data_IF_310402599472
#
_entry.id   IF_310402599472
#
_cell.length_a   1.000
_cell.length_b   1.000
_cell.length_c   1.000
_cell.angle_alpha   90.00
_cell.angle_beta   90.00
_cell.angle_gamma   90.00
#
_symmetry.space_group_name_H-M   'P 1'
#
loop_
_entity.id
_entity.type
_entity.pdbx_description
1 polymer ?
#
# COMPACT_ATOMS: atom_id res chain seq x y z
N UNK A 1 -48.31 30.52 55.98
CA UNK A 1 -47.60 31.16 55.04
C UNK A 1 -47.42 29.82 53.79
N UNK A 2 -47.77 30.48 52.77
CA UNK A 2 -47.79 29.23 51.70
C UNK A 2 -46.74 29.14 51.10
N UNK A 3 -46.46 27.34 51.01
CA UNK A 3 -45.42 26.45 49.89
C UNK A 3 -45.50 26.71 48.90
N UNK A 4 -44.84 27.35 48.04
CA UNK A 4 -45.04 27.21 46.48
C UNK A 4 -44.09 26.11 45.53
N UNK A 5 -44.46 25.15 45.78
CA UNK A 5 -43.36 24.13 44.99
C UNK A 5 -43.23 24.53 43.32
N UNK A 6 -41.80 25.04 43.25
CA UNK A 6 -41.75 24.82 41.21
C UNK A 6 -41.45 24.07 40.85
N UNK A 7 -42.72 23.90 40.09
CA UNK A 7 -42.34 22.81 38.82
C UNK A 7 -41.84 23.20 38.13
N UNK A 8 -40.93 22.24 37.37
CA UNK A 8 -40.20 22.40 35.79
C UNK A 8 -41.12 22.33 34.79
N UNK A 9 -40.72 23.29 34.03
CA UNK A 9 -41.92 23.43 32.20
C UNK A 9 -41.38 22.00 31.89
N UNK A 10 -42.43 21.59 31.15
CA UNK A 10 -42.22 20.01 30.19
C UNK A 10 -41.64 20.23 29.20
N UNK A 11 -41.14 21.39 28.79
CA UNK A 11 -40.22 21.33 27.18
C UNK A 11 -39.21 20.92 27.32
N UNK A 12 -38.34 20.95 28.22
CA UNK A 12 -37.06 20.67 27.93
C UNK A 12 -36.48 19.21 28.25
N UNK A 13 -37.73 18.47 28.82
CA UNK A 13 -37.63 16.76 28.90
C UNK A 13 -37.72 16.07 27.99
N UNK A 14 -38.21 16.74 27.22
CA UNK A 14 -38.30 15.77 25.05
C UNK A 14 -37.23 16.11 24.66
N UNK A 15 -36.24 16.83 24.64
CA UNK A 15 -35.14 16.99 23.65
C UNK A 15 -33.97 16.00 24.36
N UNK A 16 -34.45 15.38 25.62
CA UNK A 16 -33.51 14.47 26.13
C UNK A 16 -33.75 13.00 25.78
N UNK A 17 -35.22 12.76 25.95
CA UNK A 17 -35.43 11.51 25.58
C UNK A 17 -35.29 10.85 24.12
N UNK A 18 -35.62 12.04 23.31
CA UNK A 18 -35.66 11.73 21.90
C UNK A 18 -33.87 11.41 21.36
N UNK A 19 -33.03 11.25 22.09
CA UNK A 19 -31.93 11.44 21.75
C UNK A 19 -31.55 9.63 22.42
N UNK A 20 -32.11 9.59 23.46
CA UNK A 20 -31.70 8.11 23.91
C UNK A 20 -32.29 6.93 23.24
N UNK A 21 -33.85 7.60 22.43
CA UNK A 21 -34.60 6.18 21.72
C UNK A 21 -33.26 6.29 19.79
N UNK A 22 -32.92 7.16 19.72
CA UNK A 22 -32.28 7.08 18.36
C UNK A 22 -30.91 6.08 18.34
N UNK A 23 -30.35 6.09 20.14
CA UNK A 23 -29.16 5.28 20.02
C UNK A 23 -29.30 3.88 20.51
N UNK A 24 -30.49 4.09 21.27
CA UNK A 24 -30.97 2.17 21.48
C UNK A 24 -31.79 1.83 19.81
N UNK A 25 -32.17 2.23 19.05
CA UNK A 25 -33.20 1.65 17.92
C UNK A 25 -31.51 1.24 16.67
N UNK A 26 -30.54 2.25 16.61
CA UNK A 26 -29.64 2.07 16.25
C UNK A 26 -28.28 0.72 16.44
N UNK A 27 -28.78 0.12 17.75
CA UNK A 27 -28.11 -1.01 18.33
C UNK A 27 -28.52 -2.18 18.17
N UNK A 28 -29.96 -2.29 18.24
CA UNK A 28 -30.97 -3.45 18.39
C UNK A 28 -31.50 -3.73 16.79
N UNK A 29 -30.35 -3.37 15.48
CA UNK A 29 -31.35 -4.13 14.56
C UNK A 29 -29.89 -4.47 13.50
N UNK A 30 -29.23 -5.59 14.11
CA UNK A 30 -28.08 -5.99 13.75
C UNK A 30 -27.89 -7.26 14.76
N UNK A 31 -28.91 -8.39 14.83
CA UNK A 31 -28.65 -9.51 15.03
C UNK A 31 -29.54 -10.41 13.38
N UNK A 32 -28.63 -11.10 13.18
CA UNK A 32 -28.52 -12.08 11.89
C UNK A 32 -29.75 -12.99 12.34
N UNK A 33 -30.55 -12.65 10.47
CA UNK A 33 -30.94 -13.73 10.40
C UNK A 33 -30.83 -14.11 8.82
N UNK A 34 -30.99 -15.65 8.66
CA UNK A 34 -29.68 -15.61 7.44
C UNK A 34 -30.80 -15.89 6.65
N UNK A 35 -30.81 -15.51 5.31
CA UNK A 35 -32.22 -16.04 4.28
C UNK A 35 -31.53 -17.46 3.56
N UNK A 36 -32.56 -18.10 3.58
CA UNK A 36 -32.41 -19.40 3.29
C UNK A 36 -32.52 -20.17 1.42
N UNK A 37 -31.90 -20.87 0.52
CA UNK A 37 -30.98 -20.71 -0.42
C UNK A 37 -32.34 -20.75 -2.21
N UNK A 38 -33.73 -20.21 -1.84
CA UNK A 38 -34.20 -20.22 -2.94
C UNK A 38 -35.24 -19.26 -3.74
N UNK A 39 -34.83 -17.97 -3.28
CA UNK A 39 -35.24 -16.61 -3.86
C UNK A 39 -34.53 -16.32 -5.01
N UNK A 40 -34.94 -16.48 -6.51
CA UNK A 40 -34.26 -15.63 -7.20
C UNK A 40 -35.66 -15.40 -8.49
N UNK A 41 -35.72 -14.62 -8.47
CA UNK A 41 -36.54 -14.31 -9.95
C UNK A 41 -35.30 -14.43 -10.89
N UNK A 42 -35.95 -15.22 -11.67
CA UNK A 42 -34.96 -15.73 -13.12
C UNK A 42 -35.73 -14.23 -14.31
N UNK A 43 -34.98 -13.84 -14.76
CA UNK A 43 -34.98 -12.76 -15.95
C UNK A 43 -34.08 -13.09 -17.00
N UNK A 44 -34.73 -14.32 -18.06
CA UNK A 44 -34.40 -14.33 -19.42
C UNK A 44 -35.13 -12.98 -20.50
N UNK A 45 -34.03 -12.72 -21.18
CA UNK A 45 -34.18 -11.93 -22.29
C UNK A 45 -32.06 -11.82 -22.82
N UNK A 46 -32.14 -11.62 -24.07
CA UNK A 46 -32.51 -12.27 -25.42
C UNK A 46 -31.75 -12.00 -26.26
N UNK A 47 -31.61 -12.26 -27.10
CA UNK A 47 -30.41 -12.42 -28.52
C UNK A 47 -29.68 -11.17 -28.89
N UNK A 48 -29.35 -10.99 -29.29
CA UNK A 48 -28.31 -10.30 -30.61
C UNK A 48 -27.26 -10.84 -31.01
N UNK A 49 -27.05 -11.06 -32.32
CA UNK A 49 -25.83 -12.03 -33.12
C UNK A 49 -24.76 -10.97 -33.39
N UNK A 50 -23.13 -11.87 -34.09
CA UNK A 50 -21.99 -11.21 -33.36
C UNK A 50 -21.33 -10.69 -34.53
N UNK A 51 -20.36 -10.18 -34.46
CA UNK A 51 -19.28 -10.42 -36.06
C UNK A 51 -18.11 -10.21 -34.59
N UNK A 52 -16.87 -11.28 -35.17
CA UNK A 52 -16.09 -11.84 -33.71
C UNK A 52 -14.77 -10.72 -33.86
N UNK A 53 -14.06 -10.46 -32.95
CA UNK A 53 -12.51 -10.93 -32.46
C UNK A 53 -12.73 -11.49 -31.48
N UNK A 54 -12.28 -12.82 -31.35
CA UNK A 54 -12.24 -13.79 -30.15
C UNK A 54 -11.63 -12.81 -29.00
N UNK A 55 -11.66 -12.11 -27.99
CA UNK A 55 -11.42 -12.03 -26.59
C UNK A 55 -12.01 -12.51 -26.00
N UNK A 56 -11.37 -13.64 -24.94
CA UNK A 56 -12.21 -14.38 -23.91
C UNK A 56 -12.84 -13.00 -22.76
N UNK A 57 -14.20 -12.45 -23.05
CA UNK A 57 -14.82 -12.03 -22.15
C UNK A 57 -15.19 -13.12 -20.74
N UNK A 58 -14.58 -12.49 -20.02
CA UNK A 58 -14.68 -13.53 -18.72
C UNK A 58 -16.53 -13.09 -18.09
N UNK A 59 -16.68 -13.90 -17.21
CA UNK A 59 -18.19 -14.27 -16.49
C UNK A 59 -18.69 -13.09 -15.89
N UNK A 60 -18.17 -11.75 -16.06
CA UNK A 60 -18.34 -10.50 -15.55
C UNK A 60 -18.64 -9.49 -16.60
N UNK A 61 -18.46 -9.26 -17.45
CA UNK A 61 -18.81 -8.44 -18.99
C UNK A 61 -17.23 -7.82 -19.15
N UNK A 62 -16.31 -7.78 -18.24
CA UNK A 62 -14.97 -7.08 -18.47
C UNK A 62 -14.30 -8.02 -19.55
N UNK A 63 -13.11 -7.38 -20.27
CA UNK A 63 -12.55 -7.55 -21.34
C UNK A 63 -10.94 -8.15 -20.63
N UNK A 64 -10.33 -9.15 -20.80
CA UNK A 64 -8.94 -9.38 -20.38
C UNK A 64 -8.14 -9.75 -21.50
N UNK A 65 -7.01 -8.69 -21.62
CA UNK A 65 -5.99 -8.35 -22.63
C UNK A 65 -4.64 -8.92 -22.26
N UNK A 66 -3.96 -10.09 -22.30
CA UNK A 66 -2.56 -10.34 -22.17
C UNK A 66 -1.79 -9.27 -22.97
N UNK A 67 -0.46 -8.61 -22.00
CA UNK A 67 0.29 -8.51 -22.55
C UNK A 67 1.63 -8.94 -21.98
N UNK A 68 2.73 -8.47 -22.62
CA UNK A 68 3.78 -9.13 -22.32
C UNK A 68 5.28 -7.90 -21.57
N UNK A 69 6.13 -8.49 -21.37
CA UNK A 69 7.24 -7.52 -20.42
C UNK A 69 6.94 -6.52 -19.52
N UNK A 70 6.23 -6.97 -17.92
CA UNK A 70 6.37 -8.13 -18.07
C UNK A 70 4.90 -8.94 -18.04
N UNK A 71 4.75 -10.26 -18.03
CA UNK A 71 3.60 -10.81 -18.29
C UNK A 71 2.47 -10.31 -17.35
N UNK A 72 1.18 -10.50 -17.79
CA UNK A 72 0.19 -8.76 -17.59
C UNK A 72 -1.17 -9.62 -18.08
N UNK A 73 -2.33 -9.39 -17.13
CA UNK A 73 -3.52 -9.03 -17.68
C UNK A 73 -4.02 -7.83 -18.01
N UNK A 74 -4.09 -6.84 -18.76
CA UNK A 74 -5.02 -5.63 -18.43
C UNK A 74 -6.63 -6.26 -18.60
N UNK A 75 -7.23 -5.21 -17.98
CA UNK A 75 -8.96 -5.49 -17.61
C UNK A 75 -9.82 -4.57 -18.01
N UNK A 76 -10.51 -4.56 -18.60
CA UNK A 76 -11.57 -3.16 -19.64
C UNK A 76 -12.74 -3.40 -18.88
N UNK A 77 -14.12 -2.60 -19.24
CA UNK A 77 -15.27 -2.88 -18.92
C UNK A 77 -15.68 -2.98 -19.86
N UNK A 78 -16.97 -3.19 -20.46
CA UNK A 78 -17.74 -3.61 -21.64
C UNK A 78 -17.77 -1.81 -22.16
N UNK A 79 -17.16 -0.99 -22.03
CA UNK A 79 -16.85 0.90 -22.53
C UNK A 79 -16.15 0.38 -22.72
N UNK A 80 -14.51 0.00 -22.78
CA UNK A 80 -13.67 0.15 -23.36
C UNK A 80 -12.65 0.49 -22.30
N UNK A 81 -13.21 1.08 -20.95
CA UNK A 81 -12.54 1.92 -19.89
C UNK A 81 -11.41 0.72 -19.31
N UNK A 82 -10.43 1.21 -18.84
CA UNK A 82 -9.39 0.01 -17.84
C UNK A 82 -10.13 0.02 -16.91
N UNK A 83 -9.98 -1.36 -16.33
CA UNK A 83 -10.00 -1.28 -14.72
C UNK A 83 -9.08 -1.58 -14.10
N UNK A 84 -8.17 -2.66 -14.28
CA UNK A 84 -6.82 -3.25 -13.66
C UNK A 84 -6.22 -3.66 -14.54
N UNK A 85 -4.73 -3.41 -14.00
CA UNK A 85 -3.79 -4.44 -14.18
C UNK A 85 -3.16 -5.56 -13.10
N UNK A 86 -2.73 -6.61 -13.94
CA UNK A 86 -2.68 -7.90 -12.91
C UNK A 86 -1.40 -8.08 -12.98
N UNK A 87 -0.85 -7.95 -12.52
CA UNK A 87 0.67 -8.66 -13.14
C UNK A 87 0.77 -9.93 -12.80
N UNK A 88 1.17 -11.05 -13.82
CA UNK A 88 1.48 -12.80 -13.35
C UNK A 88 2.76 -12.92 -12.13
N UNK A 89 2.47 -13.59 -11.25
CA UNK A 89 3.36 -14.07 -9.76
C UNK A 89 2.76 -12.69 -8.84
N UNK A 90 2.35 -11.76 -9.15
CA UNK A 90 2.48 -10.53 -8.24
C UNK A 90 1.09 -10.91 -7.43
N UNK A 91 1.05 -10.02 -6.12
CA UNK A 91 -0.19 -10.16 -5.25
C UNK A 91 -0.87 -8.51 -5.51
N UNK A 92 0.14 -7.49 -5.96
CA UNK A 92 -0.10 -6.27 -6.26
C UNK A 92 -1.26 -6.19 -7.33
N UNK A 93 -2.33 -5.83 -7.14
CA UNK A 93 -3.01 -5.05 -8.21
C UNK A 93 -3.41 -3.92 -8.35
N UNK A 94 -3.37 -3.41 -9.76
CA UNK A 94 -3.18 -2.08 -10.20
C UNK A 94 -4.81 -1.39 -10.55
N UNK A 95 -5.55 -0.78 -10.09
CA UNK A 95 -7.07 -0.43 -10.38
C UNK A 95 -7.20 1.40 -10.68
N UNK A 96 -7.79 1.38 -11.40
CA UNK A 96 -8.47 2.64 -12.10
C UNK A 96 -9.29 2.69 -11.01
N UNK A 97 -9.70 4.02 -10.54
CA UNK A 97 -10.27 4.32 -9.59
C UNK A 97 -10.29 6.18 -9.60
N UNK A 98 -11.03 7.12 -8.40
CA UNK A 98 -10.96 8.15 -8.62
C UNK A 98 -9.35 8.67 -8.53
N UNK A 99 -9.32 10.05 -8.79
CA UNK A 99 -8.18 10.46 -8.90
C UNK A 99 -7.93 11.34 -7.77
N UNK A 100 -6.51 10.94 -7.21
CA UNK A 100 -6.41 11.81 -6.06
C UNK A 100 -4.83 12.50 -6.03
N UNK A 101 -4.28 13.40 -5.32
CA UNK A 101 -3.14 13.94 -5.23
C UNK A 101 -2.87 13.91 -3.59
N UNK A 102 -1.48 13.21 -3.96
CA UNK A 102 -0.15 13.34 -2.94
C UNK A 102 0.81 14.30 -2.87
N UNK A 103 0.80 15.23 -1.55
CA UNK A 103 1.50 16.25 -1.44
C UNK A 103 2.38 16.04 -0.27
N UNK A 104 3.82 16.56 -0.42
CA UNK A 104 4.51 16.64 1.16
C UNK A 104 5.40 17.59 1.10
N UNK A 105 4.74 19.05 1.34
CA UNK A 105 5.26 20.44 0.96
C UNK A 105 6.39 21.23 1.86
N UNK A 106 7.01 20.11 2.91
CA UNK A 106 8.00 20.33 3.87
C UNK A 106 8.99 20.62 3.07
N UNK A 107 9.69 19.46 2.20
CA UNK A 107 10.90 19.66 1.58
C UNK A 107 10.33 19.66 -0.02
N UNK A 108 9.29 19.43 -0.84
CA UNK A 108 9.48 19.80 -2.19
C UNK A 108 7.95 19.99 -2.41
N UNK A 109 8.14 21.22 -3.34
CA UNK A 109 6.39 21.28 -4.08
C UNK A 109 5.68 20.51 -5.13
N UNK A 110 6.78 19.29 -5.36
CA UNK A 110 6.36 18.41 -6.90
C UNK A 110 4.79 17.61 -5.90
N UNK A 111 4.01 17.46 -6.83
CA UNK A 111 2.70 16.66 -6.63
C UNK A 111 2.39 15.51 -7.63
N UNK A 112 1.99 13.94 -6.56
CA UNK A 112 1.50 12.94 -7.20
C UNK A 112 -0.03 13.33 -7.83
N UNK A 113 -0.33 13.29 -8.80
CA UNK A 113 -1.47 13.06 -9.00
C UNK A 113 -1.45 12.05 -10.13
N UNK A 114 -2.18 10.76 -9.35
CA UNK A 114 -2.70 9.34 -9.94
C UNK A 114 -4.75 8.92 -9.51
N UNK A 115 -4.85 8.59 -10.63
CA UNK A 115 -6.10 7.60 -10.95
C UNK A 115 -5.90 5.96 -10.22
N UNK A 116 -4.34 5.78 -10.10
CA UNK A 116 -3.75 4.09 -9.75
C UNK A 116 -4.51 3.87 -8.02
N UNK A 117 -4.73 2.99 -7.92
CA UNK A 117 -4.76 2.58 -6.38
C UNK A 117 -4.15 1.21 -6.55
N UNK A 118 -3.51 0.95 -5.61
CA UNK A 118 -2.58 -0.69 -5.41
C UNK A 118 -3.11 -1.19 -4.67
N UNK A 119 -3.27 -2.50 -4.57
CA UNK A 119 -4.03 -3.19 -3.56
C UNK A 119 -3.52 -4.75 -3.85
N UNK A 120 -3.60 -5.42 -2.54
CA UNK A 120 -3.32 -6.67 -2.55
C UNK A 120 -4.30 -7.69 -2.62
N UNK A 121 -3.77 -8.53 -3.75
CA UNK A 121 -4.82 -9.94 -3.99
C UNK A 121 -4.36 -11.01 -2.77
N UNK A 122 -5.27 -11.56 -2.84
CA UNK A 122 -4.93 -13.00 -1.51
C UNK A 122 -3.81 -13.91 -1.80
N UNK A 123 -4.01 -13.91 -3.20
CA UNK A 123 -2.84 -14.72 -3.87
C UNK A 123 -2.10 -14.01 -5.01
N UNK A 124 -1.01 -14.34 -5.63
CA UNK A 124 -0.42 -14.04 -6.52
C UNK A 124 -1.33 -14.66 -8.16
N UNK A 125 -1.55 -13.44 -8.92
CA UNK A 125 -2.16 -13.44 -10.27
C UNK A 125 -1.48 -14.63 -11.04
N UNK A 126 -2.28 -15.18 -11.89
CA UNK A 126 -1.55 -15.63 -13.06
C UNK A 126 -2.70 -16.24 -14.33
N UNK A 127 -2.26 -16.41 -14.98
CA UNK A 127 -3.26 -16.14 -16.95
C UNK A 127 -3.90 -17.29 -16.32
N UNK A 128 -5.57 -16.91 -16.60
CA UNK A 128 -6.14 -18.01 -16.39
C UNK A 128 -7.36 -17.79 -14.88
N UNK A 129 -6.88 -16.97 -14.02
CA UNK A 129 -7.63 -16.33 -13.00
C UNK A 129 -8.72 -15.80 -13.02
N UNK A 130 -8.89 -15.29 -13.82
CA UNK A 130 -10.12 -14.06 -14.50
C UNK A 130 -11.26 -15.04 -14.82
N UNK A 131 -11.25 -16.81 -14.85
CA UNK A 131 -12.50 -17.68 -14.08
C UNK A 131 -12.50 -18.01 -12.96
N UNK A 132 -11.74 -17.64 -11.83
CA UNK A 132 -11.71 -18.46 -11.04
C UNK A 132 -12.74 -17.69 -9.56
N UNK A 133 -13.63 -17.59 -8.85
CA UNK A 133 -14.27 -17.03 -8.19
C UNK A 133 -13.84 -16.67 -7.20
N UNK A 134 -12.54 -16.86 -6.60
CA UNK A 134 -11.32 -16.02 -5.44
C UNK A 134 -11.28 -14.45 -6.66
N UNK A 135 -10.77 -14.32 -7.69
CA UNK A 135 -10.71 -13.15 -8.14
C UNK A 135 -11.49 -12.63 -8.26
N UNK A 136 -12.87 -13.13 -9.07
CA UNK A 136 -13.56 -12.54 -9.72
C UNK A 136 -14.51 -11.69 -8.18
N UNK A 137 -14.65 -12.51 -6.86
CA UNK A 137 -15.44 -12.13 -5.55
C UNK A 137 -14.52 -10.82 -4.99
N UNK A 138 -13.11 -11.27 -5.24
CA UNK A 138 -11.86 -10.20 -4.74
C UNK A 138 -12.13 -8.70 -5.54
N UNK A 139 -12.01 -8.68 -6.89
CA UNK A 139 -12.03 -7.57 -7.73
C UNK A 139 -13.61 -7.00 -7.63
N UNK A 140 -14.26 -7.27 -7.33
CA UNK A 140 -15.20 -6.86 -7.20
C UNK A 140 -15.67 -5.90 -5.82
N UNK A 141 -14.71 -6.92 -4.90
CA UNK A 141 -14.77 -5.86 -3.52
C UNK A 141 -13.86 -4.74 -3.90
N UNK A 142 -12.64 -5.32 -3.94
CA UNK A 142 -11.66 -4.04 -4.25
C UNK A 142 -11.92 -3.01 -5.14
N UNK A 143 -12.79 -3.00 -6.15
CA UNK A 143 -13.27 -2.04 -6.70
C UNK A 143 -14.35 -1.52 -5.92
N UNK A 144 -14.79 -1.64 -4.83
CA UNK A 144 -15.65 -1.05 -3.67
C UNK A 144 -15.09 -1.04 -2.56
N UNK A 145 -13.99 -1.02 -2.35
CA UNK A 145 -13.22 -0.67 -1.04
C UNK A 145 -12.65 0.81 -1.33
N UNK A 146 -12.69 1.08 -0.11
CA UNK A 146 -12.26 2.90 0.06
C UNK A 146 -11.14 3.31 1.08
N UNK A 147 -10.84 1.72 1.48
CA UNK A 147 -9.52 2.15 2.65
C UNK A 147 -8.90 2.28 2.14
N UNK A 148 -7.94 3.04 2.96
CA UNK A 148 -6.01 3.31 2.35
C UNK A 148 -5.31 2.28 1.60
N UNK A 149 -5.05 2.31 0.32
CA UNK A 149 -4.30 1.55 -0.52
C UNK A 149 -2.89 1.89 -0.23
N UNK A 150 -1.94 0.83 -0.74
CA UNK A 150 -0.21 1.13 -0.90
C UNK A 150 -0.11 2.07 -0.45
N UNK A 151 -0.16 3.25 -1.72
CA UNK A 151 0.16 4.84 -1.75
C UNK A 151 -0.04 5.51 -0.35
N UNK A 152 -1.96 5.74 -0.42
CA UNK A 152 -2.13 6.30 0.46
C UNK A 152 -1.54 5.74 2.38
N UNK A 153 -1.39 4.77 2.23
CA UNK A 153 -0.83 3.98 3.71
C UNK A 153 0.78 4.63 3.16
N UNK A 154 1.53 4.83 2.54
CA UNK A 154 3.03 5.22 2.32
C UNK A 154 2.84 6.60 2.81
N UNK A 155 1.75 7.31 2.84
CA UNK A 155 2.18 9.08 3.06
C UNK A 155 1.44 8.84 4.34
N UNK A 156 1.53 7.46 5.53
CA UNK A 156 0.95 7.81 6.39
C UNK A 156 1.74 7.86 7.89
N UNK A 157 3.21 8.00 7.03
CA UNK A 157 4.53 7.78 7.75
C UNK A 157 5.53 9.07 6.94
N UNK A 158 5.10 9.97 6.87
CA UNK A 158 5.80 11.17 6.36
C UNK A 158 5.79 11.90 7.11
N UNK A 159 6.83 13.35 7.24
CA UNK A 159 6.97 14.36 8.50
C UNK A 159 6.08 14.88 8.32
N UNK A 160 5.30 14.76 9.84
CA UNK A 160 3.92 15.63 10.14
C UNK A 160 2.72 14.86 9.89
N UNK A 161 3.14 13.72 9.66
CA UNK A 161 1.33 12.65 9.38
C UNK A 161 0.80 12.42 10.40
N UNK A 162 -0.43 12.59 10.66
CA UNK A 162 -1.26 12.62 11.61
C UNK A 162 -1.08 11.26 12.57
N UNK A 163 -0.78 11.64 14.10
CA UNK A 163 -1.13 10.24 14.63
C UNK A 163 -2.31 9.67 14.37
N UNK A 164 -2.71 8.23 14.29
CA UNK A 164 -3.69 7.88 14.28
C UNK A 164 -3.53 6.54 15.11
N UNK A 165 -4.42 5.74 15.85
CA UNK A 165 -4.49 5.27 17.19
C UNK A 165 -5.63 3.89 16.98
N UNK A 166 -5.23 2.84 17.67
CA UNK A 166 -6.42 1.68 17.37
C UNK A 166 -7.26 2.08 18.61
N UNK A 167 -7.73 1.17 18.67
CA UNK A 167 -9.29 1.52 19.64
C UNK A 167 -8.65 1.04 21.36
N UNK A 168 -7.20 0.48 21.63
CA UNK A 168 -6.28 0.06 22.82
C UNK A 168 -5.44 1.41 22.95
N UNK A 169 -5.61 2.20 22.26
CA UNK A 169 -4.82 4.02 22.10
C UNK A 169 -3.55 3.71 21.78
N UNK A 170 -3.10 2.44 20.90
CA UNK A 170 -1.94 1.99 20.11
C UNK A 170 -1.38 3.01 18.95
N UNK A 171 -0.41 3.51 18.77
CA UNK A 171 -0.19 4.42 17.80
C UNK A 171 0.06 3.22 16.59
N UNK A 172 -0.91 3.36 15.38
CA UNK A 172 -0.53 2.02 14.53
C UNK A 172 -0.01 3.39 12.88
N UNK A 173 0.17 4.89 12.56
CA UNK A 173 0.37 5.35 11.99
C UNK A 173 0.82 7.02 12.76
N UNK A 174 1.60 7.76 11.86
CA UNK A 174 2.38 8.92 12.20
C UNK A 174 3.67 8.98 11.76
N UNK A 175 3.93 10.26 11.95
CA UNK A 175 5.22 10.55 11.72
C UNK A 175 6.35 9.73 12.06
N UNK A 176 7.17 9.29 11.10
CA UNK A 176 8.10 8.31 11.63
C UNK A 176 9.75 8.74 11.43
N UNK A 177 10.83 8.16 12.39
CA UNK A 177 12.07 8.71 11.98
C UNK A 177 12.64 7.90 11.32
N UNK A 178 13.84 7.88 10.70
CA UNK A 178 14.42 7.00 10.30
C UNK A 178 15.17 6.04 11.33
N UNK A 179 15.62 6.57 12.69
CA UNK A 179 16.44 5.91 13.79
C UNK A 179 17.05 6.15 14.76
N UNK A 180 17.32 6.31 15.53
CA UNK A 180 18.33 6.83 16.93
C UNK A 180 19.46 7.65 15.90
N UNK A 181 19.85 8.71 16.82
CA UNK A 181 21.37 9.34 16.10
C UNK A 181 22.57 8.26 15.92
N UNK A 182 23.04 8.16 14.82
CA UNK A 182 24.10 7.33 14.62
C UNK A 182 25.52 7.54 15.38
N UNK A 183 25.99 6.79 16.22
CA UNK A 183 27.16 7.12 17.00
C UNK A 183 28.36 7.88 16.37
N UNK A 184 28.14 7.05 14.92
CA UNK A 184 29.66 7.23 14.13
C UNK A 184 29.21 8.38 12.49
N UNK A 185 28.03 8.59 12.65
CA UNK A 185 27.28 10.04 11.87
C UNK A 185 26.93 10.99 12.33
N UNK A 186 27.43 12.38 12.79
CA UNK A 186 26.84 13.13 13.68
C UNK A 186 25.80 13.34 13.22
N UNK A 187 25.66 13.20 11.45
CA UNK A 187 24.61 14.03 11.37
C UNK A 187 23.31 13.18 10.46
N UNK A 188 24.12 11.86 10.78
CA UNK A 188 22.94 10.31 10.70
C UNK A 188 22.61 9.48 11.12
N UNK A 189 21.36 8.80 11.00
CA UNK A 189 20.62 8.42 11.71
C UNK A 189 21.12 6.84 11.68
N UNK A 190 20.78 6.02 12.72
CA UNK A 190 21.16 4.28 12.88
C UNK A 190 19.90 3.56 12.20
N UNK A 191 20.65 2.79 10.97
CA UNK A 191 19.98 1.86 10.59
C UNK A 191 18.94 0.65 11.41
N UNK A 192 18.41 -0.01 10.89
CA UNK A 192 17.69 -1.38 11.76
C UNK A 192 16.67 -0.73 12.11
N UNK A 193 15.96 -0.44 12.28
CA UNK A 193 14.29 0.17 12.66
C UNK A 193 13.46 -0.79 11.54
N UNK A 194 12.72 -1.64 12.22
CA UNK A 194 11.57 -2.37 11.54
C UNK A 194 10.26 -1.89 12.40
N UNK A 195 9.38 -2.45 11.07
CA UNK A 195 7.49 -1.96 11.55
C UNK A 195 7.39 -2.62 13.33
N UNK A 196 7.79 -3.29 13.64
CA UNK A 196 7.86 -3.86 15.04
C UNK A 196 8.35 -2.70 15.91
N UNK A 197 9.48 -2.14 15.83
CA UNK A 197 10.50 -1.21 16.58
C UNK A 197 9.32 0.23 16.75
N UNK A 198 8.83 0.81 15.82
CA UNK A 198 7.84 1.25 15.30
C UNK A 198 6.47 1.14 16.44
N UNK A 199 5.95 0.20 16.22
CA UNK A 199 4.86 -0.41 16.72
C UNK A 199 5.21 -0.52 18.83
N UNK A 200 6.64 -0.49 18.64
CA UNK A 200 6.39 -1.38 20.46
C UNK A 200 6.54 -2.21 20.67
N UNK A 201 6.01 -3.15 19.78
CA UNK A 201 5.51 -4.48 20.23
C UNK A 201 6.17 -5.53 19.72
N UNK A 202 6.16 -6.76 20.45
CA UNK A 202 6.94 -8.15 20.08
C UNK A 202 6.22 -8.65 18.93
N UNK A 203 7.49 -9.23 17.89
CA UNK A 203 7.04 -10.32 16.63
C UNK A 203 7.40 -11.37 16.89
N UNK A 204 6.57 -12.28 16.17
CA UNK A 204 6.92 -13.64 15.61
C UNK A 204 6.54 -13.89 14.07
N UNK A 205 7.37 -14.21 13.42
CA UNK A 205 7.70 -14.29 11.89
C UNK A 205 6.99 -15.89 12.19
N UNK A 206 6.36 -16.54 10.75
CA UNK A 206 5.63 -17.73 10.54
C UNK A 206 7.01 -18.65 10.49
N UNK A 207 8.10 -17.90 9.85
CA UNK A 207 9.38 -18.69 9.92
C UNK A 207 10.26 -19.20 11.27
N UNK A 208 9.94 -19.09 12.47
CA UNK A 208 10.09 -19.15 13.81
C UNK A 208 10.97 -17.63 14.19
N UNK A 209 11.44 -17.21 14.05
CA UNK A 209 11.99 -16.07 14.41
C UNK A 209 11.15 -14.98 14.73
N UNK A 210 11.50 -14.91 16.24
CA UNK A 210 10.93 -13.75 17.46
C UNK A 210 12.08 -12.81 17.72
N UNK A 211 11.15 -11.74 17.37
CA UNK A 211 12.13 -10.10 17.79
C UNK A 211 11.34 -9.58 19.00
N UNK A 212 12.28 -8.67 19.30
CA UNK A 212 11.64 -7.74 20.73
C UNK A 212 11.86 -5.81 19.93
N UNK A 213 10.83 -5.62 20.26
CA UNK A 213 11.23 -3.97 19.53
C UNK A 213 12.25 -3.60 20.45
N UNK A 214 13.68 -2.41 19.73
CA UNK A 214 14.25 -1.79 20.83
C UNK A 214 14.24 -0.31 21.06
N UNK A 215 14.04 0.39 22.31
CA UNK A 215 13.32 1.08 22.94
C UNK A 215 13.89 2.52 21.85
N UNK A 216 15.24 2.44 21.81
CA UNK A 216 15.27 3.65 21.08
C UNK A 216 15.40 4.03 19.76
N UNK A 217 14.23 2.96 19.19
CA UNK A 217 13.20 2.99 17.73
C UNK A 217 12.34 2.95 18.09
N UNK A 218 11.64 3.43 18.94
CA UNK A 218 10.29 4.13 19.16
C UNK A 218 9.52 5.01 18.26
N UNK A 219 8.69 4.70 17.29
CA UNK A 219 8.58 5.55 16.27
C UNK A 219 9.49 5.30 14.63
N UNK A 220 10.45 4.64 14.76
CA UNK A 220 11.33 4.57 13.34
C UNK A 220 10.94 3.32 12.46
N UNK A 221 11.49 3.96 11.44
CA UNK A 221 11.23 2.84 10.20
C UNK A 221 12.65 3.42 9.61
N UNK A 222 13.41 2.38 9.38
CA UNK A 222 14.15 2.65 7.88
C UNK A 222 13.81 2.19 6.76
N UNK A 223 14.47 2.28 5.53
CA UNK A 223 13.94 2.42 4.00
C UNK A 223 13.32 1.03 3.82
N UNK A 224 14.18 -0.45 4.13
CA UNK A 224 13.17 -1.33 4.41
C UNK A 224 11.88 -2.16 5.12
N UNK A 225 12.16 -1.45 6.30
CA UNK A 225 11.34 -1.24 7.97
C UNK A 225 9.80 -0.75 7.26
N UNK A 226 10.17 0.20 6.74
CA UNK A 226 9.26 1.19 5.86
C UNK A 226 8.30 0.30 5.19
N UNK A 227 8.71 -0.44 4.26
CA UNK A 227 8.25 -1.23 3.15
C UNK A 227 7.31 -2.63 3.75
N UNK A 228 7.82 -2.54 4.98
CA UNK A 228 7.70 -4.08 5.62
C UNK A 228 6.31 -3.56 6.40
N UNK A 229 6.59 -2.18 6.99
CA UNK A 229 5.31 -1.73 7.66
C UNK A 229 3.87 -1.65 6.50
N UNK A 230 4.29 -0.72 5.58
CA UNK A 230 3.53 -0.65 4.87
C UNK A 230 2.73 -1.85 4.02
N UNK A 231 3.51 -2.67 3.33
CA UNK A 231 2.74 -4.10 2.75
C UNK A 231 2.71 -5.21 3.84
N UNK A 232 3.73 -5.00 5.08
CA UNK A 232 3.40 -6.31 5.89
C UNK A 232 2.44 -5.94 6.65
N UNK A 233 2.63 -5.72 7.42
CA UNK A 233 2.17 -4.99 9.03
C UNK A 233 0.49 -4.13 8.46
N UNK A 234 0.60 -3.19 7.33
CA UNK A 234 -0.68 -2.19 7.30
C UNK A 234 -1.42 -3.32 6.19
N UNK A 235 -0.97 -3.80 5.49
CA UNK A 235 -1.60 -4.65 4.40
C UNK A 235 -1.17 -6.04 4.59
N UNK A 236 -1.15 -6.88 5.17
CA UNK A 236 -0.93 -8.36 5.72
C UNK A 236 -0.36 -9.16 4.47
N UNK A 237 0.89 -8.76 4.09
CA UNK A 237 1.55 -9.02 2.93
C UNK A 237 2.27 -10.20 3.95
N UNK A 238 2.40 -11.51 3.96
CA UNK A 238 3.56 -12.49 4.56
C UNK A 238 5.11 -11.25 4.76
N UNK A 239 5.30 -11.87 5.87
CA UNK A 239 6.70 -11.26 5.78
C UNK A 239 7.70 -12.51 6.85
N UNK A 240 8.88 -12.60 6.71
CA UNK A 240 9.80 -13.24 7.29
C UNK A 240 11.26 -12.90 7.98
N UNK A 241 11.26 -13.36 8.79
CA UNK A 241 12.48 -12.81 10.04
C UNK A 241 13.67 -12.97 9.13
N UNK A 242 14.16 -13.51 8.41
CA UNK A 242 15.23 -14.18 7.49
C UNK A 242 15.57 -13.16 5.91
N UNK A 243 16.84 -13.75 6.13
CA UNK A 243 17.15 -12.92 4.71
C UNK A 243 18.10 -14.13 3.79
N UNK A 244 17.40 -15.26 3.91
CA UNK A 244 17.49 -16.53 3.05
C UNK A 244 16.22 -16.62 2.06
N UNK A 245 16.48 -17.19 1.16
CA UNK A 245 15.04 -17.71 -0.21
C UNK A 245 14.04 -18.23 0.95
N UNK A 246 12.31 -17.61 0.86
CA UNK A 246 11.59 -18.44 1.38
C UNK A 246 10.45 -17.15 1.55
N UNK A 247 9.24 -18.24 1.96
CA UNK A 247 7.85 -17.28 1.93
C UNK A 247 8.03 -16.14 2.49
N UNK A 248 7.15 -14.97 2.21
CA UNK A 248 7.36 -13.14 2.44
C UNK A 248 8.37 -12.47 2.64
N UNK A 249 7.95 -11.27 2.74
CA UNK A 249 9.32 -10.14 2.32
C UNK A 249 10.30 -10.61 3.66
N UNK A 250 11.72 -10.31 2.60
CA UNK A 250 12.15 -10.47 3.80
C UNK A 250 12.73 -9.00 4.66
N UNK A 251 13.92 -9.19 5.21
CA UNK A 251 14.32 -8.21 5.99
C UNK A 251 15.05 -6.98 5.70
N UNK A 252 15.76 -7.66 4.80
CA UNK A 252 17.29 -6.38 3.98
C UNK A 252 16.66 -5.87 2.75
N UNK A 253 16.88 -4.84 2.61
CA UNK A 253 16.69 -4.21 0.70
C UNK A 253 17.39 -5.19 -0.21
N UNK A 254 18.33 -6.01 -0.05
CA UNK A 254 19.56 -6.84 -0.93
C UNK A 254 18.71 -7.89 -0.88
N UNK A 255 17.65 -8.17 -0.19
CA UNK A 255 17.31 -9.78 0.08
C UNK A 255 15.81 -9.55 -0.41
N UNK A 256 15.49 -8.52 -0.22
CA UNK A 256 14.04 -8.22 -1.04
C UNK A 256 14.41 -8.33 -2.09
N UNK A 257 15.12 -7.43 -3.05
CA UNK A 257 15.44 -8.02 -4.50
C UNK A 257 15.77 -8.69 -4.78
N UNK A 258 16.86 -10.20 -4.07
CA UNK A 258 17.40 -10.99 -4.88
C UNK A 258 16.22 -11.92 -4.06
N UNK A 259 15.64 -12.10 -3.20
CA UNK A 259 14.44 -13.25 -3.00
C UNK A 259 13.50 -13.45 -2.44
N UNK A 260 12.68 -11.87 -2.87
CA UNK A 260 11.74 -11.19 -2.43
C UNK A 260 10.67 -11.99 -3.04
N UNK A 261 9.21 -12.14 -2.59
CA UNK A 261 8.30 -12.67 -3.76
C UNK A 261 7.92 -11.64 -4.53
N UNK A 262 6.75 -12.42 -5.64
CA UNK A 262 6.70 -11.11 -6.22
C UNK A 262 7.16 -11.64 -7.50
N UNK A 263 7.33 -10.50 -8.85
CA UNK A 263 8.15 -10.35 -10.15
C UNK A 263 9.38 -9.79 -10.03
N UNK A 264 10.34 -9.75 -10.61
CA UNK A 264 11.55 -8.90 -10.98
C UNK A 264 11.62 -8.02 -12.18
N UNK A 265 10.96 -6.96 -12.20
CA UNK A 265 10.70 -6.33 -13.00
C UNK A 265 12.00 -5.64 -14.10
N UNK A 266 13.25 -5.80 -14.29
CA UNK A 266 14.80 -5.43 -14.52
C UNK A 266 15.19 -6.04 -14.09
N UNK A 267 16.51 -6.92 -14.39
CA UNK A 267 17.94 -7.28 -13.77
C UNK A 267 18.71 -6.69 -12.83
N UNK A 268 18.72 -7.14 -11.94
CA UNK A 268 19.98 -6.48 -10.95
C UNK A 268 21.21 -7.18 -11.54
N UNK A 269 22.19 -5.98 -12.73
CA UNK A 269 22.89 -5.63 -13.10
C UNK A 269 24.29 -5.40 -12.56
N UNK A 270 24.06 -4.83 -11.58
CA UNK A 270 25.26 -3.79 -11.10
C UNK A 270 25.14 -2.59 -11.10
N UNK A 271 24.65 -2.31 -12.12
CA UNK A 271 24.43 -1.03 -13.47
C UNK A 271 23.38 -0.38 -13.34
N UNK A 272 23.03 0.75 -13.67
CA UNK A 272 21.67 1.29 -13.88
C UNK A 272 20.93 1.02 -14.18
N UNK A 273 19.77 0.24 -13.74
CA UNK A 273 18.54 -0.38 -14.39
C UNK A 273 17.86 0.77 -15.23
N UNK A 274 17.28 -0.53 -16.53
CA UNK A 274 16.44 0.39 -17.39
C UNK A 274 14.95 -0.20 -17.64
N UNK A 275 14.53 0.38 -18.48
CA UNK A 275 12.73 -0.10 -18.65
C UNK A 275 12.01 0.34 -17.77
N UNK A 276 12.21 2.22 -17.55
CA UNK A 276 11.40 2.24 -16.72
C UNK A 276 9.67 2.63 -17.03
N UNK A 277 9.54 2.16 -18.41
CA UNK A 277 7.81 1.76 -18.41
C UNK A 277 7.70 0.41 -18.51
N UNK A 278 8.02 -0.42 -17.47
CA UNK A 278 7.44 -1.33 -16.74
C UNK A 278 7.05 -1.16 -15.20
N UNK A 279 7.08 0.14 -14.81
CA UNK A 279 6.94 0.07 -13.35
C UNK A 279 5.37 0.74 -13.11
N UNK A 280 5.02 0.32 -12.14
CA UNK A 280 3.87 1.03 -11.85
C UNK A 280 3.94 1.41 -10.41
N UNK A 281 2.93 2.51 -10.37
CA UNK A 281 2.83 2.71 -8.84
C UNK A 281 2.89 1.72 -8.09
N UNK A 282 3.48 2.15 -6.30
CA UNK A 282 3.35 0.52 -5.43
C UNK A 282 4.88 -0.53 -5.83
N UNK A 283 5.70 -0.22 -6.78
CA UNK A 283 6.42 -1.07 -7.31
C UNK A 283 7.78 -1.02 -5.93
N UNK A 284 8.56 -2.17 -5.90
CA UNK A 284 9.76 -1.65 -4.98
C UNK A 284 10.89 -1.21 -5.96
N UNK A 285 11.53 -0.57 -5.43
CA UNK A 285 12.49 0.07 -5.80
C UNK A 285 14.09 -0.25 -5.01
N UNK A 286 14.88 -0.37 -5.77
CA UNK A 286 16.02 -1.29 -4.74
C UNK A 286 17.45 -0.34 -5.73
N UNK A 287 18.54 0.56 -4.06
CA UNK A 287 19.33 1.57 -4.87
C UNK A 287 20.43 0.70 -4.27
N UNK A 288 21.78 1.53 -4.60
CA UNK A 288 23.06 1.39 -3.74
C UNK A 288 23.39 2.97 -3.66
N UNK A 289 22.51 3.46 -2.35
CA UNK A 289 22.90 4.52 -1.38
C UNK A 289 24.24 4.64 -1.00
N UNK A 290 25.24 3.64 -1.08
CA UNK A 290 26.48 4.46 -0.55
C UNK A 290 27.18 5.14 -0.99
N UNK A 291 27.93 6.26 -0.30
CA UNK A 291 28.99 7.07 -0.86
C UNK A 291 29.52 6.85 -1.52
N UNK A 292 30.18 6.15 -1.52
CA UNK A 292 31.03 5.34 -2.98
C UNK A 292 30.24 4.13 -3.34
N UNK A 293 29.59 3.90 -4.24
CA UNK A 293 28.66 2.97 -5.36
C UNK A 293 29.75 1.84 -5.26
N UNK A 294 28.98 0.82 -4.65
CA UNK A 294 29.93 -0.59 -4.60
C UNK A 294 29.51 -1.54 -5.22
N UNK A 295 28.22 -1.63 -6.60
CA UNK A 295 27.21 -2.10 -6.85
C UNK A 295 26.11 -3.38 -5.73
N UNK A 296 26.04 -3.12 -4.70
CA UNK A 296 25.33 -3.76 -4.10
C UNK A 296 23.79 -3.31 -3.17
N UNK A 297 23.14 -2.95 -3.07
CA UNK A 297 21.87 -3.01 -3.00
C UNK A 297 21.83 -2.63 -1.28
N UNK A 298 21.35 -1.78 -0.39
CA UNK A 298 21.42 -1.40 1.37
C UNK A 298 20.54 -0.40 0.84
N UNK A 299 20.00 0.33 -0.09
CA UNK A 299 18.21 1.35 0.17
C UNK A 299 17.23 0.58 -0.65
N UNK A 300 16.11 0.93 0.01
CA UNK A 300 14.70 0.44 -1.39
C UNK A 300 13.93 1.78 -0.52
N UNK A 301 12.65 1.50 -1.82
CA UNK A 301 11.79 2.87 -1.70
C UNK A 301 10.11 2.44 -2.33
N UNK A 302 9.46 2.93 -2.56
CA UNK A 302 7.91 2.92 -3.27
C UNK A 302 8.17 3.79 -4.55
N UNK A 303 7.44 3.33 -5.59
CA UNK A 303 7.50 3.55 -6.76
C UNK A 303 5.91 5.10 -6.77
N UNK A 304 6.08 5.83 -6.57
CA UNK A 304 4.96 6.66 -6.73
C UNK A 304 4.22 6.75 -8.25
N UNK A 305 4.88 6.85 -9.29
CA UNK A 305 4.34 7.48 -10.12
C UNK A 305 5.14 8.51 -11.10
N UNK A 306 4.46 9.37 -12.08
CA UNK A 306 5.00 10.67 -12.67
C UNK A 306 4.19 11.94 -11.91
N UNK A 307 5.40 12.80 -11.49
CA UNK A 307 5.06 14.06 -11.03
C UNK A 307 4.54 14.74 -11.60
N UNK A 308 4.09 16.43 -11.28
CA UNK A 308 3.69 16.89 -11.90
C UNK A 308 4.52 18.13 -12.71
N UNK A 309 5.54 17.80 -12.15
CA UNK A 309 6.87 18.10 -13.46
C UNK A 309 7.41 17.08 -14.65
N UNK A 310 6.60 16.37 -14.42
CA UNK A 310 6.84 15.40 -15.41
C UNK A 310 8.01 13.78 -15.24
N UNK A 311 8.58 14.05 -13.78
CA UNK A 311 9.43 13.04 -13.56
C UNK A 311 9.08 11.83 -12.47
N UNK A 312 9.70 10.71 -13.05
CA UNK A 312 9.67 9.44 -12.21
C UNK A 312 9.69 9.47 -10.40
N UNK A 313 9.26 9.55 -9.75
CA UNK A 313 8.95 9.93 -8.08
C UNK A 313 9.39 8.93 -7.75
N UNK A 314 10.01 8.52 -6.14
CA UNK A 314 9.70 7.29 -5.93
C UNK A 314 9.71 8.01 -3.90
N UNK A 315 9.04 7.43 -2.95
CA UNK A 315 9.23 7.22 -1.96
C UNK A 315 10.06 6.87 -0.96
N UNK A 316 11.09 6.85 -0.07
CA UNK A 316 11.83 6.23 0.83
C UNK A 316 11.88 6.68 2.29
N UNK A 317 12.24 5.81 3.41
CA UNK A 317 12.84 6.61 4.28
C UNK A 317 13.87 6.50 4.38
N UNK A 318 14.56 7.79 4.93
CA UNK A 318 16.34 8.32 4.79
C UNK A 318 16.94 9.17 5.87
N UNK A 319 18.00 8.13 6.22
CA UNK A 319 18.80 8.92 7.12
C UNK A 319 18.23 10.29 7.54
N UNK A 320 18.79 11.29 6.63
CA UNK A 320 19.27 12.35 6.59
C UNK A 320 17.93 13.43 6.34
N UNK A 321 17.09 12.71 6.30
CA UNK A 321 15.51 13.45 6.40
C UNK A 321 15.13 13.09 7.88
N UNK A 322 15.45 12.07 7.94
CA UNK A 322 14.66 11.36 9.49
C UNK A 322 13.50 10.54 9.05
N UNK A 323 13.73 9.91 8.41
CA UNK A 323 12.19 9.19 8.38
C UNK A 323 11.87 8.99 6.17
N UNK A 324 10.58 8.82 6.11
CA UNK A 324 9.83 8.01 4.87
C UNK A 324 9.49 9.69 4.30
N UNK A 325 10.00 10.06 3.25
CA UNK A 325 10.04 10.99 2.49
C UNK A 325 10.04 11.04 0.87
N UNK A 326 8.80 12.09 -0.36
CA UNK A 326 9.37 12.04 -1.15
C UNK A 326 10.11 13.20 -1.95
N UNK A 327 10.39 13.90 -0.63
CA UNK A 327 11.18 15.61 -0.70
C UNK A 327 12.30 15.51 -1.26
N UNK A 328 12.83 16.37 -1.64
CA UNK A 328 14.02 17.02 -2.48
C UNK A 328 14.81 17.55 -1.23
N UNK A 329 14.93 17.29 -0.11
CA UNK A 329 16.26 17.31 0.68
C UNK A 329 17.15 16.30 0.34
N UNK A 330 18.32 16.47 0.63
CA UNK A 330 19.25 15.25 0.57
C UNK A 330 19.19 14.38 -1.12
N UNK A 331 18.55 14.99 -1.80
CA UNK A 331 18.77 14.45 -3.21
C UNK A 331 17.21 14.13 -3.45
N UNK A 332 16.54 14.82 -4.64
CA UNK A 332 15.64 14.74 -5.35
C UNK A 332 15.14 13.52 -5.81
N UNK A 333 14.31 12.56 -5.25
CA UNK A 333 14.17 11.06 -5.32
C UNK A 333 13.26 10.71 -6.70
N UNK A 334 14.28 10.92 -7.79
CA UNK A 334 14.06 11.02 -9.26
C UNK A 334 14.85 9.29 -9.88
N UNK A 335 13.76 8.84 -10.72
CA UNK A 335 14.58 7.56 -11.23
C UNK A 335 15.23 7.91 -12.73
N UNK A 336 14.33 9.16 -13.28
CA UNK A 336 14.83 9.51 -14.75
C UNK A 336 15.65 10.60 -14.94
N UNK A 337 16.61 10.90 -15.91
CA UNK A 337 17.78 11.55 -15.80
C UNK A 337 19.08 11.96 -15.15
N UNK A 338 19.95 12.45 -15.08
CA UNK A 338 20.88 11.83 -13.85
C UNK A 338 21.41 12.46 -12.61
N UNK A 339 22.19 12.17 -11.93
CA UNK A 339 21.96 12.72 -10.34
C UNK A 339 21.73 11.53 -9.41
N UNK A 340 21.99 11.61 -8.01
CA UNK A 340 22.17 10.42 -7.07
C UNK A 340 21.54 9.33 -6.85
N UNK A 341 20.16 9.57 -7.27
CA UNK A 341 19.05 8.25 -7.38
C UNK A 341 19.25 7.58 -8.97
N UNK A 342 18.78 8.90 -9.77
CA UNK A 342 18.73 7.57 -11.03
C UNK A 342 20.15 6.58 -11.27
N UNK A 343 21.53 7.29 -10.92
CA UNK A 343 22.95 6.39 -10.92
C UNK A 343 22.65 5.64 -10.23
N UNK A 344 21.82 5.28 -9.47
CA UNK A 344 22.08 4.65 -7.98
C UNK A 344 20.55 3.15 -8.12
N UNK A 345 19.72 3.62 -9.14
CA UNK A 345 18.69 2.55 -8.93
C UNK A 345 19.54 1.48 -9.91
N UNK A 346 18.91 0.40 -9.02
CA UNK A 346 19.57 -1.06 -9.68
C UNK A 346 18.67 -2.27 -10.47
N UNK A 347 17.64 -2.34 -9.72
CA UNK A 347 16.35 -2.88 -9.67
C UNK A 347 14.73 -2.96 -9.05
N UNK A 348 13.93 -3.34 -10.02
CA UNK A 348 12.65 -3.17 -9.11
C UNK A 348 12.09 -4.47 -9.09
N UNK A 349 10.89 -4.73 -7.72
CA UNK A 349 9.98 -5.68 -8.23
C UNK A 349 8.67 -5.22 -7.70
N UNK A 350 7.73 -6.53 -8.42
CA UNK A 350 6.02 -6.22 -8.09
C UNK A 350 5.97 -6.99 -7.25
N UNK A 351 5.33 -7.27 -6.01
CA UNK A 351 4.88 -8.42 -4.74
C UNK A 351 3.97 -8.69 -5.36
#
# INVERSE_FOLDING_TARGET
>A
MKFRKYRPRPTVLLTVAGFVLLIAASTLTYVVVRPSPADQPVLTLGGAKASGDDQPRGASGYTYQRLSKPDRTEITDSSGHPVAVMTDNARTAHLYGPSRTFEEPRYTDAKIETDMWVRLAPQTWRAGAERERWFTDWLAAARADRSPDVLAIAFEYVDGAPVKRDNQGQQYSGDASFGPPDPNDPEGRAERSDFYDYLALPWSFADGKSVLPDPSRNLALDCSGYLRMVYGHRLNYPLRGTNTPGEGLPRRAYAMAQFGPGVQLMPNSGQRARGMERLLPGDLLFFNAQPVPNGQIDHSGIYLGVDDGGHHRFISSRSQTDGPTMGDLSGAPLLDGIGYWPDRWLTARRL
#
